data_IF_315307844267
#
_entry.id   IF_315307844267
#
_cell.length_a   1.000
_cell.length_b   1.000
_cell.length_c   1.000
_cell.angle_alpha   90.00
_cell.angle_beta   90.00
_cell.angle_gamma   90.00
#
_symmetry.space_group_name_H-M   'P 1'
#
loop_
_entity.id
_entity.type
_entity.pdbx_description
1 polymer ?
#
# COMPACT_ATOMS: atom_id res chain seq x y z
N UNK A 1 13.55 -16.79 2.95
CA UNK A 1 13.08 -16.63 1.58
C UNK A 1 12.17 -15.53 2.21
N UNK A 2 12.36 -14.11 1.63
CA UNK A 2 12.29 -12.83 2.17
C UNK A 2 10.62 -12.34 1.21
N UNK A 3 9.75 -11.85 1.80
CA UNK A 3 8.24 -11.63 1.76
C UNK A 3 8.11 -10.38 2.05
N UNK A 4 7.76 -9.41 0.30
CA UNK A 4 7.54 -8.35 0.25
C UNK A 4 6.06 -7.89 0.48
N UNK A 5 5.81 -7.26 1.29
CA UNK A 5 3.97 -6.58 0.77
C UNK A 5 4.11 -5.47 -0.15
N UNK A 6 3.47 -4.71 -1.05
CA UNK A 6 3.09 -3.85 -1.47
C UNK A 6 1.36 -3.36 -1.80
N UNK A 7 1.33 -1.95 -1.74
CA UNK A 7 -0.17 -1.43 -2.13
C UNK A 7 0.16 -0.42 -2.55
N UNK A 8 -0.74 0.28 -3.65
CA UNK A 8 -0.89 1.68 -3.47
C UNK A 8 -1.96 2.36 -3.15
N UNK A 9 -2.13 3.74 -2.28
CA UNK A 9 -3.21 4.35 -2.13
C UNK A 9 -2.86 6.24 -2.56
N UNK A 10 -4.13 6.39 -2.81
CA UNK A 10 -4.75 8.01 -2.90
C UNK A 10 -5.83 8.44 -2.08
N UNK A 11 -6.01 9.66 -1.49
CA UNK A 11 -7.24 9.95 -0.71
C UNK A 11 -7.78 8.98 0.09
N UNK A 12 -6.75 8.02 0.79
CA UNK A 12 -7.55 7.51 1.80
C UNK A 12 -7.97 7.64 3.05
N UNK A 13 -7.85 8.72 3.78
CA UNK A 13 -8.76 9.59 4.85
C UNK A 13 -10.21 9.88 3.89
N UNK A 14 -10.51 10.84 3.31
CA UNK A 14 -11.81 11.18 2.64
C UNK A 14 -12.18 10.29 1.98
N UNK A 15 -12.01 8.83 1.54
CA UNK A 15 -12.02 8.11 0.98
C UNK A 15 -12.95 6.83 1.67
N UNK A 16 -12.38 7.17 3.73
CA UNK A 16 -12.70 6.18 4.49
C UNK A 16 -12.32 5.08 4.45
N UNK A 17 -11.15 4.80 3.91
CA UNK A 17 -10.64 3.50 3.50
C UNK A 17 -9.31 3.03 4.91
N UNK A 18 -10.21 1.46 5.00
CA UNK A 18 -9.20 1.15 6.56
C UNK A 18 -7.68 1.33 6.22
N UNK A 19 -7.03 2.45 6.20
CA UNK A 19 -5.54 1.87 5.42
C UNK A 19 -4.45 1.50 6.43
N UNK A 20 -4.91 2.20 7.76
CA UNK A 20 -3.75 1.63 8.56
C UNK A 20 -3.93 0.48 8.89
N UNK A 21 -5.37 0.05 8.94
CA UNK A 21 -5.74 -1.56 9.20
C UNK A 21 -5.21 -2.27 9.09
N UNK A 22 -5.62 -2.18 7.29
CA UNK A 22 -4.75 -2.74 6.54
C UNK A 22 -3.21 -3.04 6.51
N UNK A 23 -2.20 -1.87 6.55
CA UNK A 23 -1.08 -1.90 6.04
C UNK A 23 -0.58 -2.45 7.90
N UNK A 24 -1.03 -2.44 9.03
CA UNK A 24 -0.78 -3.38 9.86
C UNK A 24 -1.44 -4.42 10.11
N UNK A 25 -2.09 -5.26 9.36
CA UNK A 25 -2.72 -6.09 9.66
C UNK A 25 -1.60 -7.27 8.99
N UNK A 26 -0.72 -6.82 7.73
CA UNK A 26 0.08 -7.93 7.55
C UNK A 26 1.62 -7.68 7.29
N UNK A 27 1.89 -6.42 8.69
CA UNK A 27 3.44 -6.11 9.10
C UNK A 27 3.53 -7.95 9.89
N UNK A 28 2.86 -9.08 10.31
CA UNK A 28 3.76 -9.61 11.64
C UNK A 28 4.61 -10.38 10.32
N UNK A 29 3.73 -10.75 9.25
CA UNK A 29 4.00 -11.87 7.61
C UNK A 29 4.92 -11.33 6.93
N UNK A 30 5.74 -10.23 7.10
CA UNK A 30 6.25 -9.68 5.46
C UNK A 30 7.58 -9.20 6.02
N UNK A 31 8.73 -9.03 5.75
CA UNK A 31 9.96 -8.53 5.56
C UNK A 31 9.80 -6.80 5.27
N UNK A 32 9.24 -6.79 4.71
CA UNK A 32 9.39 -5.09 4.29
C UNK A 32 7.54 -4.94 3.79
N UNK A 33 7.40 -3.89 3.54
CA UNK A 33 6.23 -3.31 2.65
C UNK A 33 6.21 -1.96 1.85
N UNK A 34 6.00 -2.57 0.71
CA UNK A 34 6.25 -1.10 -0.30
C UNK A 34 5.04 -0.24 -0.30
N UNK A 35 4.86 0.77 -0.20
CA UNK A 35 3.38 1.44 -0.48
C UNK A 35 4.00 2.96 -0.65
N UNK A 36 2.87 2.93 -2.06
CA UNK A 36 3.00 3.61 -2.74
C UNK A 36 1.96 4.79 -3.07
N UNK A 37 2.44 6.21 -2.40
CA UNK A 37 1.11 7.07 -2.18
C UNK A 37 1.00 7.93 -3.22
N UNK A 38 -0.27 8.08 -3.99
CA UNK A 38 -0.26 9.28 -5.08
C UNK A 38 -0.77 10.39 -4.32
N UNK A 39 -0.28 11.45 -5.02
CA UNK A 39 -0.87 12.89 -4.75
C UNK A 39 -2.03 13.15 -4.21
N UNK A 40 -2.35 13.14 -2.61
CA UNK A 40 -3.12 13.12 -2.40
C UNK A 40 -3.93 14.66 -1.39
N UNK A 41 -5.49 14.74 -1.41
CA UNK A 41 -5.59 16.53 -0.67
C UNK A 41 -5.84 16.07 0.33
N UNK A 42 -5.58 14.88 0.98
CA UNK A 42 -6.00 14.45 2.62
C UNK A 42 -4.54 14.08 3.27
N UNK A 43 -5.07 13.67 4.42
CA UNK A 43 -3.32 13.32 5.40
C UNK A 43 -3.17 12.03 5.11
N UNK A 44 -3.31 10.94 4.23
CA UNK A 44 -3.01 10.38 3.55
C UNK A 44 -1.66 10.03 4.33
N UNK A 45 -0.27 10.73 3.58
CA UNK A 45 0.35 10.54 3.54
C UNK A 45 1.09 10.53 5.10
N UNK A 46 0.67 11.70 5.49
CA UNK A 46 1.11 11.84 7.10
C UNK A 46 0.13 10.77 8.48
N UNK A 47 -0.73 9.98 7.75
CA UNK A 47 -0.96 8.97 8.45
C UNK A 47 -0.11 7.80 8.16
N UNK A 48 0.13 7.67 6.91
CA UNK A 48 1.03 6.40 6.63
C UNK A 48 2.60 6.79 7.70
N UNK A 49 3.00 7.86 7.09
CA UNK A 49 4.17 8.43 8.14
C UNK A 49 4.42 8.25 9.20
N UNK A 50 2.87 8.46 10.11
CA UNK A 50 2.97 8.28 11.40
C UNK A 50 3.01 6.81 12.20
N UNK A 51 2.83 6.28 11.25
CA UNK A 51 3.67 4.43 11.16
C UNK A 51 4.77 4.06 11.49
N UNK A 52 5.03 4.21 12.44
CA UNK A 52 6.61 3.90 13.04
C UNK A 52 7.33 2.44 13.08
N UNK A 53 7.31 2.02 11.50
CA UNK A 53 7.55 0.23 11.11
C UNK A 53 8.71 0.54 10.34
N UNK A 54 9.94 0.12 10.78
CA UNK A 54 11.44 -0.33 10.00
C UNK A 54 11.04 -0.97 8.50
N UNK A 55 9.68 -2.11 8.51
CA UNK A 55 9.79 -2.75 7.71
C UNK A 55 8.96 -2.28 6.63
N UNK A 56 7.93 -0.51 6.82
CA UNK A 56 7.57 0.37 5.74
C UNK A 56 8.14 0.91 4.65
N UNK A 57 8.29 0.96 3.53
CA UNK A 57 8.75 1.70 2.61
C UNK A 57 7.93 2.61 1.72
N UNK A 58 7.93 3.75 2.18
CA UNK A 58 7.21 4.55 1.41
C UNK A 58 7.47 5.00 0.19
N UNK A 59 7.02 5.23 -1.17
CA UNK A 59 7.40 5.94 -2.34
C UNK A 59 6.01 6.86 -2.53
N UNK A 60 6.39 7.69 -3.25
CA UNK A 60 5.02 8.84 -4.03
C UNK A 60 5.38 8.41 -5.80
N UNK A 61 3.89 8.75 -5.92
CA UNK A 61 3.98 8.87 -7.43
C UNK A 61 2.82 9.84 -7.74
N UNK A 62 3.07 10.34 -8.69
CA UNK A 62 1.38 11.27 -9.44
C UNK A 62 0.84 10.20 -10.24
N UNK A 63 -0.69 10.40 -10.50
CA UNK A 63 -1.79 9.64 -10.99
C UNK A 63 -1.38 10.60 -12.33
N UNK A 64 -1.77 9.32 -13.43
CA UNK A 64 -1.80 10.13 -15.18
C UNK A 64 -3.53 9.84 -14.21
N UNK A 65 -4.51 11.50 -14.40
CA UNK A 65 -5.87 11.61 -14.33
C UNK A 65 -6.54 11.67 -15.44
N UNK A 66 -5.64 11.88 -16.50
CA UNK A 66 -6.37 11.27 -17.92
C UNK A 66 -6.68 9.91 -18.33
N UNK A 67 -6.02 9.36 -17.44
CA UNK A 67 -6.26 7.72 -17.82
C UNK A 67 -7.31 7.12 -17.04
N UNK A 68 -8.58 6.72 -17.88
CA UNK A 68 -9.90 6.53 -17.23
C UNK A 68 -10.14 5.07 -18.23
N UNK A 69 -9.27 4.59 -18.78
CA UNK A 69 -9.82 3.33 -19.61
C UNK A 69 -9.98 2.53 -18.32
N UNK A 70 -10.98 1.76 -18.01
CA UNK A 70 -11.21 0.76 -17.23
C UNK A 70 -10.21 0.63 -15.62
N UNK A 71 -9.57 1.65 -15.12
CA UNK A 71 -9.32 2.12 -13.98
C UNK A 71 -7.87 1.39 -14.39
N UNK A 72 -7.38 1.85 -15.40
CA UNK A 72 -5.62 1.15 -15.78
C UNK A 72 -4.33 1.92 -14.96
N UNK A 73 -5.05 3.21 -14.45
CA UNK A 73 -4.39 4.02 -13.60
C UNK A 73 -4.20 2.93 -12.16
N UNK A 74 -4.94 2.36 -12.08
CA UNK A 74 -4.94 1.38 -10.53
C UNK A 74 -4.20 0.19 -10.93
N UNK A 75 -3.92 -0.44 -11.89
CA UNK A 75 -2.82 -1.14 -12.40
C UNK A 75 -1.29 -0.55 -12.02
N UNK A 76 -1.45 0.38 -12.91
CA UNK A 76 0.06 0.98 -13.06
C UNK A 76 0.11 1.69 -12.00
N UNK A 77 -0.35 1.87 -10.92
CA UNK A 77 0.27 1.89 -9.34
C UNK A 77 0.45 0.73 -8.64
N UNK A 78 -0.07 0.01 -8.81
CA UNK A 78 0.25 -1.53 -7.94
C UNK A 78 1.55 -1.77 -8.62
N UNK A 79 1.85 -1.97 -9.97
CA UNK A 79 3.04 -1.97 -10.91
C UNK A 79 3.94 -1.55 -9.91
N UNK A 80 3.76 0.02 -9.78
CA UNK A 80 5.16 0.71 -9.61
C UNK A 80 5.47 0.89 -8.30
N UNK A 81 4.73 0.31 -6.88
CA UNK A 81 4.91 -0.59 -5.35
C UNK A 81 5.24 -1.60 -6.24
N UNK A 82 5.27 -2.86 -6.78
CA UNK A 82 5.70 -3.95 -7.01
C UNK A 82 6.85 -3.95 -7.34
N UNK A 83 7.49 -3.09 -8.43
CA UNK A 83 8.67 -3.04 -8.87
C UNK A 83 9.39 -2.71 -7.88
N UNK A 84 9.23 -1.78 -7.02
CA UNK A 84 10.18 -1.30 -5.87
C UNK A 84 10.09 -2.80 -5.06
N UNK A 85 9.40 -3.98 -4.93
CA UNK A 85 9.77 -4.98 -3.83
C UNK A 85 11.17 -5.81 -4.55
N UNK A 86 11.78 -6.11 -3.25
CA UNK A 86 12.97 -6.61 -3.10
C UNK A 86 13.16 -8.13 -2.65
N UNK A 87 12.10 -9.16 -2.18
CA UNK A 87 11.62 -10.26 -1.58
C UNK A 87 11.39 -11.32 -2.46
N UNK A 88 11.62 -11.92 -2.47
CA UNK A 88 11.53 -12.92 -3.32
C UNK A 88 9.64 -13.31 -3.65
N UNK A 89 9.22 -13.36 -2.79
CA UNK A 89 7.56 -13.31 -2.67
C UNK A 89 7.18 -11.88 -2.60
N UNK A 90 6.12 -11.64 -3.37
CA UNK A 90 5.12 -10.25 -3.32
C UNK A 90 3.66 -10.74 -3.07
N UNK A 91 3.20 -10.13 -1.58
CA UNK A 91 1.87 -10.12 -0.76
C UNK A 91 1.02 -8.50 -1.27
N UNK A 92 0.08 -8.93 -1.97
CA UNK A 92 -0.64 -7.34 -2.59
C UNK A 92 -1.72 -7.39 -1.53
N UNK A 93 -1.91 -5.99 -1.05
CA UNK A 93 -3.36 -5.93 -0.25
C UNK A 93 -3.70 -3.93 -0.37
N UNK A 94 -5.05 -4.28 -0.72
CA UNK A 94 -6.00 -2.82 -0.89
C UNK A 94 -6.01 -2.42 0.44
N UNK A 95 -6.11 -1.22 0.43
CA UNK A 95 -6.59 0.01 1.59
C UNK A 95 -7.78 -0.57 2.03
N UNK A 96 -8.81 -1.39 1.76
CA UNK A 96 -9.90 -1.71 2.17
C UNK A 96 -9.93 -3.00 2.58
N UNK A 97 -8.89 -3.69 2.22
CA UNK A 97 -8.22 -5.10 2.93
C UNK A 97 -7.96 -5.24 4.24
N UNK A 98 -8.38 -6.24 5.16
CA UNK A 98 -8.21 -6.29 6.30
C UNK A 98 -7.47 -7.99 6.24
N UNK A 99 -6.95 -8.40 6.87
CA UNK A 99 -6.31 -9.82 7.31
C UNK A 99 -6.65 -10.02 9.07
N UNK A 100 -7.80 -11.14 9.50
CA UNK A 100 -7.89 -11.15 10.94
C UNK A 100 -6.88 -11.53 11.23
N UNK A 101 -6.49 -11.18 12.80
CA UNK A 101 -4.69 -12.18 13.31
C UNK A 101 -5.01 -13.52 13.33
N UNK A 102 -5.89 -14.01 13.85
CA UNK A 102 -6.18 -15.19 13.83
C UNK A 102 -5.52 -16.46 12.82
N UNK A 103 -5.72 -15.75 11.58
CA UNK A 103 -5.37 -16.33 10.07
C UNK A 103 -3.52 -16.05 9.48
N UNK A 104 -3.28 -14.92 10.35
CA UNK A 104 -1.82 -15.25 10.21
C UNK A 104 -0.67 -16.30 10.98
N UNK A 105 -1.05 -17.43 11.51
CA UNK A 105 -0.35 -18.40 11.90
C UNK A 105 -0.44 -20.07 11.33
#
# INVERSE_FOLDING_TARGET
MKVSAFTFIKNGQILGYPFIQSIKSILPIVDEFVINVGDSEDDTLALIQSIKNPKIRIIQSTWNDNMHDRGYVYGQQKMIAQFNCTGDWAFYIEGDEVYHEDDLE
#
